data_IF_870094744090
#
_entry.id   IF_870094744090
#
_cell.length_a   1.000
_cell.length_b   1.000
_cell.length_c   1.000
_cell.angle_alpha   90.00
_cell.angle_beta   90.00
_cell.angle_gamma   90.00
#
_symmetry.space_group_name_H-M   'P 1'
#
loop_
_entity.id
_entity.type
_entity.pdbx_description
1 polymer ?
#
# COMPACT_ATOMS: atom_id res chain seq x y z
N UNK A 1 -59.80 26.66 -29.32
CA UNK A 1 -58.61 26.00 -28.73
C UNK A 1 -57.44 25.54 -29.61
N UNK A 2 -56.12 26.07 -29.71
CA UNK A 2 -55.29 25.93 -30.67
C UNK A 2 -54.53 24.48 -30.83
N UNK A 3 -55.39 23.91 -31.22
CA UNK A 3 -54.67 22.41 -31.59
C UNK A 3 -53.61 21.83 -31.83
N UNK A 4 -52.85 23.01 -32.58
CA UNK A 4 -51.45 23.10 -33.60
C UNK A 4 -50.46 23.12 -32.28
N UNK A 5 -50.54 24.10 -31.17
CA UNK A 5 -50.07 24.24 -30.30
C UNK A 5 -49.64 22.58 -29.49
N UNK A 6 -50.68 22.21 -28.96
CA UNK A 6 -50.75 21.06 -28.42
C UNK A 6 -49.97 19.89 -28.63
N UNK A 7 -50.29 19.86 -30.16
CA UNK A 7 -49.70 18.40 -30.95
C UNK A 7 -47.97 18.97 -30.85
N UNK A 8 -47.67 20.46 -31.35
CA UNK A 8 -46.45 20.48 -31.43
C UNK A 8 -45.52 20.54 -29.56
N UNK A 9 -46.21 20.72 -28.88
CA UNK A 9 -45.83 20.45 -27.79
C UNK A 9 -45.75 18.96 -27.44
N UNK A 10 -46.42 17.99 -27.61
CA UNK A 10 -46.48 16.49 -27.37
C UNK A 10 -44.89 15.71 -28.29
N UNK A 11 -44.98 17.04 -29.20
CA UNK A 11 -44.14 16.35 -30.37
C UNK A 11 -42.33 16.72 -29.65
N UNK A 12 -42.20 17.62 -29.49
CA UNK A 12 -41.21 17.89 -28.28
C UNK A 12 -41.00 17.20 -27.45
N UNK A 13 -41.73 16.91 -25.98
CA UNK A 13 -41.67 16.55 -25.27
C UNK A 13 -41.13 15.06 -25.83
N UNK A 14 -42.15 14.26 -26.76
CA UNK A 14 -41.67 12.79 -26.81
C UNK A 14 -40.10 13.20 -27.78
N UNK A 15 -39.26 13.77 -28.32
CA UNK A 15 -37.77 13.86 -29.00
C UNK A 15 -37.19 14.15 -27.83
N UNK A 16 -37.66 15.03 -26.94
CA UNK A 16 -36.81 15.24 -25.58
C UNK A 16 -36.75 14.01 -24.89
N UNK A 17 -37.64 13.07 -24.67
CA UNK A 17 -37.99 12.01 -23.89
C UNK A 17 -36.79 10.96 -24.43
N UNK A 18 -36.89 10.74 -25.91
CA UNK A 18 -36.01 10.15 -26.45
C UNK A 18 -34.58 10.14 -26.96
N UNK A 19 -34.37 11.53 -26.89
CA UNK A 19 -33.10 11.95 -26.95
C UNK A 19 -32.49 11.61 -25.59
N UNK A 20 -33.10 11.81 -24.45
CA UNK A 20 -32.35 11.62 -23.09
C UNK A 20 -32.44 10.53 -22.58
N UNK A 21 -33.70 9.48 -23.15
CA UNK A 21 -33.60 8.15 -23.31
C UNK A 21 -32.52 7.35 -23.75
N UNK A 22 -32.08 7.87 -25.11
CA UNK A 22 -31.23 7.09 -26.01
C UNK A 22 -29.54 8.23 -25.10
N UNK A 23 -29.73 8.95 -24.64
CA UNK A 23 -28.54 9.64 -23.90
C UNK A 23 -28.06 8.79 -22.55
N UNK A 24 -29.44 8.42 -21.65
CA UNK A 24 -29.29 7.37 -20.84
C UNK A 24 -28.74 6.00 -20.96
N UNK A 25 -28.84 5.50 -22.11
CA UNK A 25 -29.23 4.45 -22.57
C UNK A 25 -27.27 4.39 -22.68
N UNK A 26 -27.15 5.11 -23.71
CA UNK A 26 -25.62 5.43 -24.49
C UNK A 26 -24.05 5.44 -23.30
N UNK A 27 -24.69 5.92 -22.05
CA UNK A 27 -23.86 6.32 -21.01
C UNK A 27 -23.71 4.32 -20.44
N UNK A 28 -22.60 4.16 -20.82
CA UNK A 28 -21.90 2.77 -19.66
C UNK A 28 -21.62 3.73 -18.73
N UNK A 29 -22.28 2.70 -17.77
CA UNK A 29 -21.90 3.23 -16.54
C UNK A 29 -20.47 3.48 -15.63
N UNK A 30 -20.26 4.51 -15.08
CA UNK A 30 -18.88 4.78 -14.76
C UNK A 30 -18.14 3.48 -14.23
N UNK A 31 -17.16 3.45 -15.03
CA UNK A 31 -16.33 2.26 -14.58
C UNK A 31 -16.24 1.96 -12.84
N UNK A 32 -16.89 1.08 -12.29
CA UNK A 32 -17.18 0.89 -10.58
C UNK A 32 -16.00 1.52 -10.21
N UNK A 33 -15.74 2.21 -9.18
CA UNK A 33 -14.32 2.54 -8.30
C UNK A 33 -13.39 1.08 -7.87
N UNK A 34 -12.19 1.36 -8.91
CA UNK A 34 -11.20 0.17 -8.28
C UNK A 34 -11.02 0.31 -7.01
N UNK A 35 -11.26 -1.28 -6.37
CA UNK A 35 -11.31 -1.54 -5.13
C UNK A 35 -9.65 -0.76 -4.73
N UNK A 36 -9.24 -0.30 -3.55
CA UNK A 36 -8.37 0.41 -3.33
C UNK A 36 -7.58 -1.02 -2.81
N UNK A 37 -6.05 -1.27 -3.21
CA UNK A 37 -5.59 -2.09 -2.83
C UNK A 37 -4.07 -1.91 -2.52
N UNK A 38 -3.01 -2.16 -0.90
CA UNK A 38 -2.09 -1.79 -0.74
C UNK A 38 -1.12 -3.25 -1.19
N UNK A 39 -1.48 -3.97 -1.82
CA UNK A 39 -0.81 -4.85 -2.56
C UNK A 39 0.05 -5.89 -1.42
N UNK A 40 1.42 -6.51 -2.09
CA UNK A 40 2.39 -7.52 -1.19
C UNK A 40 2.81 -6.45 -0.54
N UNK A 41 2.73 -6.37 0.85
CA UNK A 41 3.43 -5.69 1.56
C UNK A 41 4.45 -6.67 2.69
N UNK A 42 5.02 -6.04 3.67
CA UNK A 42 6.19 -7.00 4.42
C UNK A 42 5.45 -6.32 5.86
N UNK A 43 5.65 -7.35 6.91
CA UNK A 43 5.43 -7.21 8.32
C UNK A 43 5.99 -5.43 8.78
N UNK A 44 6.94 -5.20 7.91
CA UNK A 44 7.35 -3.73 8.79
C UNK A 44 6.77 -2.65 7.87
N UNK A 45 6.18 -3.12 6.62
CA UNK A 45 5.53 -2.03 6.13
C UNK A 45 3.86 -1.91 7.03
N UNK A 46 3.48 -3.52 7.09
CA UNK A 46 2.33 -3.56 7.74
C UNK A 46 2.54 -2.86 9.28
N UNK A 47 3.89 -2.71 10.02
CA UNK A 47 3.44 -2.03 10.72
C UNK A 47 3.40 -0.31 10.84
N UNK A 48 3.61 0.09 9.73
CA UNK A 48 3.71 1.66 9.69
C UNK A 48 1.76 1.90 9.22
N UNK A 49 1.02 0.86 9.89
CA UNK A 49 -0.20 0.96 9.34
C UNK A 49 -1.03 1.09 10.99
N UNK A 50 -0.68 1.19 11.90
CA UNK A 50 -0.72 0.95 13.15
C UNK A 50 -1.99 2.01 13.67
N UNK A 51 -2.38 3.26 12.59
CA UNK A 51 -3.60 4.01 12.75
C UNK A 51 -3.00 5.40 13.62
N UNK A 52 -1.59 5.07 14.07
CA UNK A 52 -0.66 6.45 14.36
C UNK A 52 -0.90 7.54 13.89
N UNK A 53 -0.57 6.73 12.68
CA UNK A 53 -0.42 8.10 11.19
C UNK A 53 -2.12 8.53 10.43
N UNK A 54 -2.44 9.27 10.27
CA UNK A 54 -3.51 9.82 10.15
C UNK A 54 -3.51 9.82 8.38
N UNK A 55 -2.29 9.64 7.63
CA UNK A 55 -2.45 9.83 6.47
C UNK A 55 -2.33 8.35 5.65
N UNK A 56 -2.13 7.42 6.73
CA UNK A 56 -2.30 5.82 5.98
C UNK A 56 -3.09 4.89 6.71
N UNK A 57 -3.86 4.20 5.70
CA UNK A 57 -5.31 3.51 6.54
C UNK A 57 -4.83 2.47 7.50
N UNK A 58 -5.57 2.32 8.31
CA UNK A 58 -5.00 1.23 9.73
C UNK A 58 -5.47 -0.04 8.84
N UNK A 59 -4.30 -1.34 9.07
CA UNK A 59 -4.78 -2.32 8.28
C UNK A 59 -4.38 -3.23 9.90
N UNK A 60 -4.63 -4.70 9.08
CA UNK A 60 -4.51 -5.93 10.00
C UNK A 60 -3.82 -6.70 9.27
N UNK A 61 -3.52 -7.70 9.54
CA UNK A 61 -3.28 -9.19 9.12
C UNK A 61 -3.14 -10.20 9.99
N UNK A 62 -4.46 -11.24 8.89
CA UNK A 62 -4.71 -12.62 9.78
C UNK A 62 -5.24 -13.61 8.36
N UNK A 63 -4.06 -14.87 9.41
CA UNK A 63 -3.06 -15.37 8.37
C UNK A 63 -2.71 -14.89 6.83
N UNK A 64 -1.78 -13.99 7.13
CA UNK A 64 -0.70 -13.14 6.20
C UNK A 64 -2.27 -12.90 5.07
N UNK A 65 -3.18 -12.19 5.22
CA UNK A 65 -4.27 -11.58 4.29
C UNK A 65 -4.50 -10.73 5.24
N UNK A 66 -4.19 -9.15 4.75
CA UNK A 66 -4.68 -7.50 4.91
C UNK A 66 -5.74 -7.24 4.71
N UNK A 67 -6.35 -6.91 5.58
CA UNK A 67 -7.64 -6.13 5.93
C UNK A 67 -7.26 -4.70 6.44
N UNK A 68 -8.32 -3.65 5.14
CA UNK A 68 -8.54 -2.22 5.49
C UNK A 68 -9.38 -2.55 6.59
N UNK A 69 -9.46 -1.43 8.07
CA UNK A 69 -9.67 -1.62 9.30
C UNK A 69 -10.03 0.00 9.70
N UNK A 70 -10.00 0.78 8.71
CA UNK A 70 -9.79 2.47 8.65
C UNK A 70 -10.99 3.26 8.97
N UNK A 71 -12.17 1.92 8.63
CA UNK A 71 -13.96 2.60 8.68
C UNK A 71 -14.47 1.86 10.09
N UNK A 72 -13.34 1.22 10.56
CA UNK A 72 -13.79 0.58 12.51
C UNK A 72 -12.38 1.09 13.43
N UNK A 73 -11.68 2.50 13.16
CA UNK A 73 -10.95 3.43 13.55
C UNK A 73 -11.57 3.67 15.42
N UNK A 74 -13.02 3.39 15.31
CA UNK A 74 -13.40 3.16 16.70
C UNK A 74 -13.15 2.67 17.53
N UNK A 75 -12.48 0.98 16.74
CA UNK A 75 -12.13 -0.08 17.84
C UNK A 75 -10.50 -0.15 17.60
N UNK A 76 -10.21 -0.06 16.44
CA UNK A 76 -8.50 -0.28 16.00
C UNK A 76 -7.50 0.86 16.11
N UNK A 77 -8.43 2.12 16.15
CA UNK A 77 -7.50 3.27 16.21
C UNK A 77 -6.81 3.30 17.43
N UNK A 78 -5.74 4.58 17.55
CA UNK A 78 -4.85 5.12 18.83
C UNK A 78 -6.16 5.06 19.77
N UNK A 79 -5.43 4.29 21.33
CA UNK A 79 -6.08 4.15 22.38
C UNK A 79 -7.19 3.37 22.72
N UNK A 80 -7.66 2.67 21.90
CA UNK A 80 -9.04 1.88 21.18
C UNK A 80 -8.31 0.68 21.49
N UNK A 81 -9.45 -0.27 22.07
CA UNK A 81 -9.18 -1.75 22.87
C UNK A 81 -8.44 -2.56 21.51
N UNK A 82 -8.69 -2.61 20.32
CA UNK A 82 -7.84 -3.87 20.07
C UNK A 82 -6.95 -2.68 18.92
N UNK A 83 -6.36 -1.66 19.27
CA UNK A 83 -5.64 -1.04 18.23
C UNK A 83 -4.17 -1.53 18.37
N UNK A 84 -4.53 -2.74 19.41
CA UNK A 84 -2.88 -3.71 19.19
C UNK A 84 -2.44 -4.64 18.31
N UNK A 85 -3.66 -4.72 17.30
CA UNK A 85 -3.67 -5.41 16.16
C UNK A 85 -3.78 -4.82 15.09
N UNK A 86 -3.31 -3.34 15.28
CA UNK A 86 -3.17 -2.72 14.10
C UNK A 86 -2.18 -2.28 13.89
N UNK A 87 -1.90 -2.47 12.11
CA UNK A 87 -0.33 -2.88 11.43
C UNK A 87 0.27 -3.80 12.02
N UNK A 88 -0.02 -5.05 12.48
CA UNK A 88 0.21 -6.10 12.93
C UNK A 88 -0.52 -7.88 12.21
N UNK A 89 -0.21 -8.68 11.73
CA UNK A 89 -0.44 -10.20 11.97
C UNK A 89 -0.98 -10.09 13.55
N UNK A 90 -2.31 -11.11 13.59
CA UNK A 90 -3.17 -10.91 14.37
C UNK A 90 -4.26 -12.35 14.92
N UNK A 91 -4.03 -13.34 14.05
CA UNK A 91 -4.65 -14.91 13.71
C UNK A 91 -4.40 -15.34 15.22
N UNK A 92 -3.29 -15.57 15.93
CA UNK A 92 -3.72 -16.21 17.26
C UNK A 92 -4.06 -15.40 18.32
N UNK A 93 -4.27 -13.99 18.34
CA UNK A 93 -4.58 -12.94 19.48
C UNK A 93 -6.41 -13.38 19.08
N UNK A 94 -6.50 -13.41 17.69
CA UNK A 94 -7.90 -13.83 17.51
C UNK A 94 -8.23 -15.14 17.82
N UNK A 95 -7.77 -15.91 17.43
CA UNK A 95 -7.73 -17.29 18.13
C UNK A 95 -8.19 -17.23 19.67
N UNK A 96 -7.00 -16.95 20.24
CA UNK A 96 -7.22 -16.99 21.85
C UNK A 96 -8.20 -15.87 22.39
N UNK A 97 -8.41 -14.59 21.51
CA UNK A 97 -9.26 -13.56 22.35
C UNK A 97 -8.72 -13.41 23.15
N UNK A 98 -7.29 -12.52 22.76
CA UNK A 98 -6.06 -12.08 23.55
C UNK A 98 -6.07 -11.00 23.02
N UNK A 99 -5.89 -9.85 24.76
CA UNK A 99 -5.39 -8.33 24.41
C UNK A 99 -3.84 -8.46 24.68
N UNK A 100 -3.32 -9.12 24.63
CA UNK A 100 -1.71 -9.54 24.73
C UNK A 100 -1.01 -9.56 23.31
N UNK A 101 -0.32 -8.11 23.56
CA UNK A 101 0.72 -8.15 21.97
C UNK A 101 1.94 -9.01 21.97
N UNK A 102 2.00 -10.19 22.11
CA UNK A 102 2.77 -11.10 22.18
C UNK A 102 1.76 -12.43 21.86
N UNK A 103 0.62 -11.91 21.97
CA UNK A 103 -0.32 -13.31 21.03
C UNK A 103 -0.45 -12.41 19.11
N UNK A 104 0.00 -11.28 19.14
CA UNK A 104 0.23 -10.67 17.88
C UNK A 104 0.88 -11.08 16.52
N UNK A 105 0.90 -12.45 15.90
CA UNK A 105 1.21 -13.54 15.52
C UNK A 105 0.73 -14.44 14.39
N UNK A 106 1.43 -15.03 13.81
CA UNK A 106 0.62 -15.65 12.74
C UNK A 106 1.12 -17.34 13.36
N UNK A 107 1.47 -17.17 14.17
CA UNK A 107 2.23 -18.79 15.01
C UNK A 107 0.92 -19.07 15.87
N UNK A 108 0.11 -20.13 14.85
CA UNK A 108 -1.06 -20.59 15.73
C UNK A 108 -0.39 -22.47 16.56
N UNK A 109 0.89 -22.23 16.75
CA UNK A 109 1.62 -23.52 17.41
C UNK A 109 0.56 -23.33 19.17
N UNK A 110 -0.13 -24.22 19.56
CA UNK A 110 -0.06 -24.69 20.72
C UNK A 110 -1.26 -24.37 20.69
N UNK A 111 -2.32 -23.68 19.99
CA UNK A 111 -3.62 -23.34 19.47
C UNK A 111 -4.51 -24.45 19.63
N UNK A 112 -5.27 -24.60 20.63
CA UNK A 112 -6.57 -25.85 20.66
C UNK A 112 -7.34 -25.78 19.82
N UNK A 113 -8.28 -26.87 19.08
CA UNK A 113 -9.01 -26.59 18.29
C UNK A 113 -10.27 -25.84 18.36
N UNK A 114 -10.61 -25.76 19.62
CA UNK A 114 -11.99 -24.41 20.27
C UNK A 114 -10.86 -23.15 19.74
N UNK A 115 -10.06 -22.83 19.80
CA UNK A 115 -9.20 -21.53 19.47
C UNK A 115 -9.33 -21.30 17.88
N UNK A 116 -8.95 -22.29 17.37
CA UNK A 116 -8.87 -22.38 15.82
C UNK A 116 -10.32 -22.35 15.54
N UNK A 117 -11.09 -23.06 15.84
CA UNK A 117 -12.69 -22.65 15.29
C UNK A 117 -13.18 -21.17 15.49
N UNK A 118 -12.60 -20.35 16.59
CA UNK A 118 -13.03 -18.86 17.19
C UNK A 118 -12.06 -18.11 15.89
N UNK A 119 -10.83 -18.40 15.74
CA UNK A 119 -10.29 -17.63 14.44
C UNK A 119 -11.11 -18.10 13.41
N UNK A 120 -11.71 -18.74 12.55
CA UNK A 120 -11.86 -18.81 11.60
C UNK A 120 -13.70 -18.45 12.01
N UNK A 121 -14.16 -18.33 12.90
CA UNK A 121 -15.55 -17.26 12.87
C UNK A 121 -15.09 -15.84 13.02
N UNK A 122 -14.07 -15.86 13.43
CA UNK A 122 -13.52 -14.03 13.49
C UNK A 122 -13.66 -13.84 11.86
N UNK A 123 -12.78 -14.63 11.03
CA UNK A 123 -12.17 -14.40 10.06
C UNK A 123 -13.07 -14.32 8.90
N UNK A 124 -14.09 -15.32 9.42
CA UNK A 124 -15.11 -15.24 8.57
C UNK A 124 -16.01 -13.32 8.55
N UNK A 125 -16.10 -13.14 9.88
CA UNK A 125 -16.61 -11.87 9.84
C UNK A 125 -15.95 -10.58 9.32
N UNK A 126 -14.55 -10.75 9.99
CA UNK A 126 -13.60 -9.86 9.08
C UNK A 126 -13.46 -9.83 7.50
N UNK A 127 -13.59 -10.82 7.20
CA UNK A 127 -13.90 -11.01 5.85
C UNK A 127 -15.32 -10.54 5.02
N UNK A 128 -16.44 -10.33 5.91
CA UNK A 128 -17.52 -9.80 5.25
C UNK A 128 -17.64 -8.56 5.98
N UNK A 129 -16.90 -8.17 7.05
CA UNK A 129 -16.84 -6.71 6.63
C UNK A 129 -15.51 -5.74 6.26
N UNK A 130 -14.62 -6.10 6.15
CA UNK A 130 -13.41 -5.82 5.59
C UNK A 130 -12.97 -6.05 4.58
N UNK A 131 -12.41 -5.20 4.08
CA UNK A 131 -11.80 -5.15 2.23
C UNK A 131 -10.88 -5.82 2.63
N UNK A 132 -10.40 -6.96 1.59
CA UNK A 132 -8.94 -7.74 1.87
C UNK A 132 -7.96 -6.73 0.62
N UNK A 133 -7.18 -6.36 1.14
CA UNK A 133 -6.23 -4.99 0.32
C UNK A 133 -5.11 -5.59 -0.25
N UNK A 134 -4.45 -6.76 0.60
CA UNK A 134 -3.05 -7.56 -0.06
C UNK A 134 -2.76 -8.46 1.49
N UNK A 135 -1.50 -8.72 0.79
CA UNK A 135 -1.52 -10.05 1.75
C UNK A 135 0.25 -9.88 2.50
N UNK A 136 0.79 -9.72 3.39
CA UNK A 136 2.38 -10.11 4.46
C UNK A 136 2.84 -11.42 3.48
N UNK A 137 3.73 -10.60 3.17
CA UNK A 137 4.94 -11.52 2.46
C UNK A 137 6.54 -11.08 2.88
N UNK A 138 7.40 -11.97 2.98
CA UNK A 138 8.67 -11.77 3.13
C UNK A 138 9.39 -10.95 2.85
N UNK A 139 9.90 -10.26 3.63
CA UNK A 139 11.33 -9.39 3.09
C UNK A 139 12.16 -9.81 2.13
N UNK A 140 12.34 -9.59 0.61
CA UNK A 140 12.77 -9.83 -0.19
C UNK A 140 14.73 -9.83 0.12
N UNK A 141 15.57 -10.71 0.11
CA UNK A 141 16.84 -10.66 -0.29
C UNK A 141 17.37 -10.70 -1.91
N UNK A 142 17.86 -9.06 -1.98
CA UNK A 142 18.08 -8.77 -3.50
C UNK A 142 19.76 -8.54 -3.30
N UNK A 143 20.09 -8.83 -4.63
CA UNK A 143 21.85 -9.03 -4.93
C UNK A 143 21.59 -7.20 -5.48
N UNK A 144 22.57 -6.29 -6.04
CA UNK A 144 22.56 -5.06 -6.91
C UNK A 144 22.33 -5.55 -8.23
N UNK A 145 22.86 -6.69 -8.62
CA UNK A 145 22.32 -7.18 -9.76
C UNK A 145 20.50 -7.51 -10.00
N UNK A 146 19.90 -7.86 -8.74
CA UNK A 146 18.90 -8.58 -8.75
C UNK A 146 17.80 -7.00 -9.00
N UNK A 147 18.52 -6.01 -7.91
CA UNK A 147 17.66 -4.67 -8.24
C UNK A 147 17.92 -4.26 -9.13
N UNK A 148 18.85 -4.20 -10.15
CA UNK A 148 18.96 -3.53 -11.33
C UNK A 148 18.18 -3.96 -12.42
N UNK A 149 17.73 -5.19 -12.31
CA UNK A 149 16.33 -5.55 -12.60
C UNK A 149 15.01 -4.84 -12.90
N UNK A 150 14.94 -3.96 -11.89
CA UNK A 150 13.54 -2.92 -11.31
C UNK A 150 13.88 -1.50 -11.19
N UNK A 151 14.25 -1.55 -12.86
CA UNK A 151 14.84 0.03 -12.97
C UNK A 151 13.06 0.51 -13.92
N UNK A 152 12.16 -0.30 -14.04
CA UNK A 152 11.00 0.33 -14.11
C UNK A 152 11.01 0.10 -16.41
N UNK A 153 11.94 -0.43 -16.52
CA UNK A 153 12.01 -0.86 -18.07
C UNK A 153 11.26 -1.74 -18.67
N UNK A 154 10.82 -3.06 -17.22
CA UNK A 154 9.86 -4.12 -17.62
C UNK A 154 8.52 -3.55 -16.99
N UNK A 155 7.63 -3.37 -17.40
CA UNK A 155 6.43 -2.76 -17.05
C UNK A 155 5.73 -3.52 -15.88
N UNK A 156 6.07 -5.21 -15.90
CA UNK A 156 5.58 -5.90 -15.18
C UNK A 156 5.97 -6.72 -13.90
N UNK A 157 7.10 -5.57 -13.70
CA UNK A 157 8.08 -5.63 -12.55
C UNK A 157 7.56 -4.43 -12.20
N UNK A 158 8.00 -4.18 -10.71
CA UNK A 158 7.57 -3.29 -9.45
C UNK A 158 8.95 -2.78 -9.96
N UNK A 159 9.24 -1.37 -9.60
CA UNK A 159 10.22 -0.37 -9.36
C UNK A 159 10.34 -0.33 -8.34
N UNK A 160 11.56 -0.35 -7.89
CA UNK A 160 12.68 -0.97 -6.72
C UNK A 160 13.58 0.14 -6.38
N UNK A 161 14.42 0.88 -5.35
CA UNK A 161 15.78 1.42 -4.99
C UNK A 161 15.77 0.94 -3.69
N UNK A 162 17.17 1.07 -3.31
CA UNK A 162 17.58 1.23 -2.46
C UNK A 162 18.25 1.98 -1.38
N UNK A 163 17.99 2.67 -0.12
CA UNK A 163 18.84 3.32 0.79
C UNK A 163 19.47 2.47 1.51
N UNK A 164 20.48 2.50 1.90
CA UNK A 164 21.49 1.90 2.98
C UNK A 164 21.25 0.47 2.97
N UNK A 165 21.01 -0.39 1.56
CA UNK A 165 20.33 -1.40 1.99
C UNK A 165 19.10 -1.78 2.30
N UNK A 166 18.41 -0.54 2.73
CA UNK A 166 17.00 -0.92 2.61
C UNK A 166 16.35 -1.17 1.29
N UNK A 167 15.46 -2.00 0.71
CA UNK A 167 14.69 -2.01 -0.71
C UNK A 167 13.38 -1.19 -0.76
N UNK A 168 13.14 -0.24 -1.24
CA UNK A 168 11.69 0.05 -1.48
C UNK A 168 10.83 -0.09 -2.53
N UNK A 169 10.21 -0.31 -2.55
CA UNK A 169 8.49 -0.41 -3.53
C UNK A 169 8.28 0.94 -3.85
N UNK A 170 8.80 1.54 -5.62
CA UNK A 170 8.68 2.78 -5.71
C UNK A 170 7.68 3.07 -6.89
N UNK A 171 6.97 2.07 -7.11
CA UNK A 171 5.66 2.29 -8.67
C UNK A 171 5.12 3.34 -8.05
N UNK A 172 4.58 3.44 -6.98
CA UNK A 172 3.27 4.60 -7.08
C UNK A 172 4.28 5.75 -7.11
N UNK A 173 5.58 6.02 -7.25
CA UNK A 173 6.59 7.13 -7.60
C UNK A 173 6.89 7.13 -8.97
N UNK A 174 6.50 6.50 -9.93
CA UNK A 174 6.96 5.89 -11.19
C UNK A 174 6.99 7.89 -11.94
N UNK A 175 6.55 8.62 -11.85
CA UNK A 175 6.70 10.10 -12.62
C UNK A 175 8.10 10.80 -12.23
N UNK A 176 8.54 10.12 -10.90
CA UNK A 176 9.95 10.90 -10.31
C UNK A 176 11.00 10.01 -10.36
N UNK A 177 11.12 8.76 -10.60
CA UNK A 177 11.80 7.56 -10.22
C UNK A 177 12.17 6.64 -11.80
N UNK A 178 11.19 6.66 -12.60
CA UNK A 178 11.01 5.60 -13.49
C UNK A 178 12.18 6.59 -14.52
N UNK A 179 11.77 5.61 -15.73
CA UNK A 179 12.86 6.34 -17.14
C UNK A 179 12.72 7.73 -17.51
N UNK A 180 11.33 7.83 -17.50
CA UNK A 180 11.31 9.51 -18.32
C UNK A 180 11.51 10.46 -16.47
N UNK A 181 11.61 9.95 -15.58
CA UNK A 181 11.60 11.01 -14.17
C UNK A 181 12.75 11.69 -14.08
N UNK A 182 12.66 12.92 -13.13
CA UNK A 182 13.59 13.47 -12.93
C UNK A 182 15.06 12.37 -12.10
N UNK A 183 14.62 11.57 -11.45
CA UNK A 183 15.33 10.81 -10.85
C UNK A 183 15.72 9.65 -10.94
N UNK A 184 16.68 9.33 -12.15
CA UNK A 184 17.06 8.27 -12.78
C UNK A 184 17.69 6.99 -11.73
N UNK A 185 17.22 6.62 -10.48
CA UNK A 185 17.29 5.91 -9.12
C UNK A 185 16.49 4.61 -9.38
N UNK A 186 16.10 4.20 -9.73
CA UNK A 186 15.47 2.87 -10.10
C UNK A 186 16.26 1.94 -10.22
N UNK A 187 16.15 0.83 -10.02
CA UNK A 187 17.05 -0.19 -10.09
C UNK A 187 18.51 -0.28 -9.44
N UNK A 188 18.89 0.95 -8.54
CA UNK A 188 19.77 1.57 -7.73
C UNK A 188 19.82 1.60 -6.39
N UNK A 189 20.92 1.55 -5.41
CA UNK A 189 21.40 1.68 -4.23
C UNK A 189 21.89 3.66 -3.96
N UNK A 190 21.32 3.87 -3.76
CA UNK A 190 21.19 5.78 -3.65
C UNK A 190 21.33 6.38 -2.24
N UNK A 191 22.04 5.50 -1.44
CA UNK A 191 22.33 6.28 -0.27
C UNK A 191 23.35 7.25 -0.52
N UNK A 192 24.38 7.63 -1.34
CA UNK A 192 25.19 8.10 -1.36
C UNK A 192 24.86 9.94 -1.73
N UNK A 193 23.81 9.39 -3.29
CA UNK A 193 22.84 10.45 -4.02
C UNK A 193 22.55 10.96 -3.02
N UNK A 194 21.23 10.91 -2.26
CA UNK A 194 20.78 11.63 -1.82
C UNK A 194 21.79 12.42 0.06
N UNK A 195 22.20 12.02 0.26
CA UNK A 195 23.49 12.19 0.88
C UNK A 195 24.20 13.93 0.09
N UNK A 196 24.14 13.49 -0.99
CA UNK A 196 24.97 14.78 -1.71
C UNK A 196 23.71 15.65 -2.35
N UNK A 197 22.71 15.39 -2.04
CA UNK A 197 21.45 15.84 -3.00
C UNK A 197 21.90 16.02 -4.10
N UNK A 198 22.27 14.65 -4.82
CA UNK A 198 22.80 14.67 -6.15
C UNK A 198 21.78 14.02 -7.26
N UNK A 199 21.60 14.14 -8.62
CA UNK A 199 20.60 13.59 -9.04
C UNK A 199 21.62 12.71 -10.27
N UNK A 200 22.56 12.72 -10.03
CA UNK A 200 23.61 12.27 -11.22
C UNK A 200 24.05 10.67 -10.52
N UNK A 201 23.57 9.31 -11.49
CA UNK A 201 23.67 8.45 -11.30
C UNK A 201 25.08 8.20 -10.76
N UNK A 202 26.28 8.43 -11.23
CA UNK A 202 27.65 8.76 -10.75
C UNK A 202 27.42 8.57 -9.18
N UNK A 203 26.83 8.87 -8.60
CA UNK A 203 26.49 9.15 -6.96
C UNK A 203 25.79 8.11 -6.56
N UNK A 204 24.90 7.25 -6.98
CA UNK A 204 24.26 5.77 -6.87
C UNK A 204 25.41 5.05 -6.39
N UNK A 205 25.95 4.87 -5.10
CA UNK A 205 26.33 3.74 -4.62
C UNK A 205 26.13 4.08 -3.09
N UNK A 206 26.39 2.81 -2.26
CA UNK A 206 26.53 2.87 -1.01
C UNK A 206 27.34 3.31 -0.12
N UNK A 207 28.46 3.75 -1.14
CA UNK A 207 29.58 4.68 -0.19
C UNK A 207 29.17 5.57 0.37
N UNK A 208 29.61 5.72 1.88
CA UNK A 208 29.38 6.94 2.34
C UNK A 208 30.95 7.63 2.65
N UNK A 209 31.71 6.95 2.56
CA UNK A 209 32.53 7.50 2.98
C UNK A 209 33.18 9.27 2.36
N UNK A 210 33.86 9.60 3.17
CA UNK A 210 34.04 11.16 3.19
C UNK A 210 33.04 12.30 3.37
N UNK A 211 32.14 11.56 3.51
CA UNK A 211 30.40 12.59 3.89
C UNK A 211 30.67 13.00 5.59
N UNK A 212 30.77 14.24 5.42
CA UNK A 212 30.12 14.93 6.71
C UNK A 212 29.04 15.03 7.24
N UNK A 213 28.65 15.66 8.75
CA UNK A 213 27.76 15.58 9.36
C UNK A 213 26.58 16.03 8.60
N UNK A 214 26.34 17.35 7.83
CA UNK A 214 25.97 17.44 7.21
C UNK A 214 24.50 16.77 6.16
N UNK A 215 25.84 16.16 5.30
CA UNK A 215 25.70 15.02 3.50
C UNK A 215 25.14 14.17 4.86
N UNK A 216 24.81 13.48 6.05
CA UNK A 216 24.31 12.54 6.81
C UNK A 216 23.04 12.52 7.25
N UNK A 217 22.79 13.85 7.50
CA UNK A 217 21.49 14.66 7.85
C UNK A 217 20.66 14.28 7.07
N UNK A 218 20.97 15.07 5.96
CA UNK A 218 20.42 14.96 4.32
C UNK A 218 19.55 13.43 4.16
N UNK A 219 20.91 12.78 4.60
CA UNK A 219 20.71 11.05 3.48
C UNK A 219 19.16 10.79 5.13
N UNK A 220 19.19 11.05 6.15
CA UNK A 220 18.54 10.96 7.53
C UNK A 220 17.00 11.26 7.47
N UNK A 221 16.85 12.64 6.69
CA UNK A 221 15.80 13.17 5.74
C UNK A 221 15.24 12.19 4.39
N UNK A 222 16.17 11.89 4.03
CA UNK A 222 15.68 10.94 3.01
C UNK A 222 15.53 9.66 3.32
N UNK A 223 15.71 8.93 4.21
CA UNK A 223 15.36 7.82 4.52
C UNK A 223 13.75 7.77 5.56
N UNK A 224 13.81 9.14 6.21
CA UNK A 224 12.32 9.14 6.91
C UNK A 224 11.65 9.90 5.83
N UNK A 225 11.82 10.43 4.72
CA UNK A 225 10.48 10.44 3.43
C UNK A 225 10.34 9.40 2.81
N UNK A 226 11.14 7.94 2.97
CA UNK A 226 10.66 7.31 2.16
C UNK A 226 10.52 6.10 2.79
N UNK A 227 10.48 5.88 4.33
CA UNK A 227 10.22 5.44 4.91
C UNK A 227 8.38 5.64 4.97
N UNK A 228 8.00 7.09 5.51
CA UNK A 228 6.90 7.17 5.51
C UNK A 228 6.07 7.14 4.01
N UNK A 229 6.75 7.25 2.90
CA UNK A 229 5.79 7.26 1.83
C UNK A 229 5.68 5.72 0.98
N UNK A 230 6.72 5.05 0.85
CA UNK A 230 7.04 4.00 0.21
C UNK A 230 7.07 2.54 1.10
N UNK A 231 6.70 1.36 0.65
CA UNK A 231 6.94 0.07 1.07
C UNK A 231 8.02 -0.53 1.12
N UNK A 232 8.66 -0.72 2.48
CA UNK A 232 10.05 -1.54 2.47
C UNK A 232 9.46 -3.00 2.35
N UNK A 233 10.33 -3.21 0.93
CA UNK A 233 10.15 -4.76 0.44
C UNK A 233 10.89 -5.41 0.05
N UNK A 234 12.25 -5.44 0.82
CA UNK A 234 13.38 -6.06 1.30
C UNK A 234 14.73 -5.02 1.45
N UNK A 235 15.39 -5.94 1.05
CA UNK A 235 17.13 -5.30 1.99
C UNK A 235 18.33 -6.27 0.83
N UNK A 236 19.39 -5.43 0.58
CA UNK A 236 20.56 -5.74 0.18
C UNK A 236 21.26 -6.58 0.81
N UNK A 237 21.61 -7.77 0.07
CA UNK A 237 22.47 -8.32 0.32
C UNK A 237 24.02 -8.78 -0.42
N UNK A 238 25.09 -9.48 0.14
CA UNK A 238 26.48 -9.13 -0.42
C UNK A 238 26.31 -10.64 -1.37
N UNK A 239 26.91 -10.73 -2.58
CA UNK A 239 27.18 -11.90 -2.98
C UNK A 239 28.50 -12.01 -3.10
#
# INVERSE_FOLDING_TARGET
MDWVAIVGGLIIAYLLHSIYKAWRESRAPPPEPTKWMVGDITELTLASHSGYDWSKPTLIAVKGVVYDVSKSNDKYGPGKQYNLYAGRECARALAKDSLDINDCTDDLDGCSEQELQRLEQQLAHIREVYDEVGKVVPMRELTLQQLAQHDGSDASLPMLLSIRGVVYDITSGKQFYGPDGIYPFAGKEVARAFALISTDVKDCCADLAGLGPVELDALREWEAKFNSKYPIVGKLVQQ
#
